data_IF_513611039590
#
_entry.id   IF_513611039590
#
_cell.length_a   1.000
_cell.length_b   1.000
_cell.length_c   1.000
_cell.angle_alpha   90.00
_cell.angle_beta   90.00
_cell.angle_gamma   90.00
#
_symmetry.space_group_name_H-M   'P 1'
#
loop_
_entity.id
_entity.type
_entity.pdbx_description
1 polymer ?
#
# COMPACT_ATOMS: atom_id res chain seq x y z
N UNK A 1 -27.44 6.16 14.98
CA UNK A 1 -27.47 7.41 13.80
C UNK A 1 -25.80 8.01 14.51
N UNK A 2 -24.90 7.36 13.66
CA UNK A 2 -23.56 8.07 13.82
C UNK A 2 -22.87 7.37 12.38
N UNK A 3 -22.53 8.48 11.97
CA UNK A 3 -21.89 8.62 10.75
C UNK A 3 -20.37 7.64 10.87
N UNK A 4 -19.67 7.29 9.60
CA UNK A 4 -18.45 7.03 10.02
C UNK A 4 -17.34 7.93 9.52
N UNK A 5 -16.58 8.31 10.92
CA UNK A 5 -15.65 9.53 11.47
C UNK A 5 -14.40 8.92 11.67
N UNK A 6 -13.15 9.75 11.35
CA UNK A 6 -11.78 9.51 11.84
C UNK A 6 -11.48 11.02 12.06
N UNK A 7 -10.40 10.79 13.20
CA UNK A 7 -9.72 12.22 13.70
C UNK A 7 -8.86 12.76 12.97
N UNK A 8 -8.41 13.93 12.46
CA UNK A 8 -7.85 14.48 11.52
C UNK A 8 -7.62 16.22 11.94
N UNK A 9 -6.59 16.42 12.45
CA UNK A 9 -6.11 17.92 12.68
C UNK A 9 -7.30 18.18 14.03
N UNK A 10 -7.25 17.38 15.02
CA UNK A 10 -8.24 17.38 15.92
C UNK A 10 -9.68 17.58 15.69
N UNK A 11 -9.29 17.65 14.28
CA UNK A 11 -11.49 17.25 13.99
C UNK A 11 -12.13 15.99 13.58
N UNK A 12 -13.58 15.73 14.07
CA UNK A 12 -14.22 14.70 13.21
C UNK A 12 -14.20 15.13 11.92
N UNK A 13 -13.60 13.86 10.48
CA UNK A 13 -13.78 13.97 9.57
C UNK A 13 -14.89 12.86 8.96
N UNK A 14 -15.70 13.16 8.20
CA UNK A 14 -16.87 12.60 7.91
C UNK A 14 -16.09 11.55 7.30
N UNK A 15 -16.18 9.83 7.06
CA UNK A 15 -15.69 9.25 5.66
C UNK A 15 -16.95 8.69 5.11
N UNK A 16 -17.41 9.07 4.05
CA UNK A 16 -18.57 8.35 3.51
C UNK A 16 -18.19 7.53 2.44
N UNK A 17 -19.00 6.42 1.64
CA UNK A 17 -18.66 5.71 0.73
C UNK A 17 -19.24 6.11 -0.29
N UNK A 18 -18.88 5.56 -1.74
CA UNK A 18 -19.44 5.37 -2.96
C UNK A 18 -20.51 4.55 -3.14
N UNK A 19 -20.29 3.02 -2.76
CA UNK A 19 -20.93 1.92 -2.45
C UNK A 19 -20.88 1.62 -1.33
N UNK A 20 -22.12 1.36 -0.71
CA UNK A 20 -22.77 1.56 1.19
C UNK A 20 -22.08 0.44 1.70
N UNK A 21 -22.21 -1.07 0.72
CA UNK A 21 -21.47 -2.25 1.12
C UNK A 21 -20.33 -2.32 1.77
N UNK A 22 -19.16 -1.41 1.20
CA UNK A 22 -17.92 -1.15 1.73
C UNK A 22 -17.91 -0.71 3.19
N UNK A 23 -19.31 0.02 3.77
CA UNK A 23 -19.20 0.57 5.31
C UNK A 23 -18.48 -0.75 6.29
N UNK A 24 -19.50 -1.98 5.85
CA UNK A 24 -19.05 -2.90 6.70
C UNK A 24 -17.67 -3.61 6.86
N UNK A 25 -16.72 -2.61 6.20
CA UNK A 25 -15.02 -2.80 6.25
C UNK A 25 -14.51 -1.85 6.76
N UNK A 26 -15.36 -0.92 7.53
CA UNK A 26 -14.90 0.50 7.75
C UNK A 26 -13.75 0.20 8.86
N UNK A 27 -14.04 -1.15 10.03
CA UNK A 27 -12.89 -1.10 11.22
C UNK A 27 -12.01 -1.68 10.45
N UNK A 28 -11.64 -2.69 9.51
CA UNK A 28 -10.60 -3.07 8.65
C UNK A 28 -10.06 -2.31 7.95
N UNK A 29 -10.53 -1.10 7.74
CA UNK A 29 -9.49 0.34 6.82
C UNK A 29 -8.96 0.73 8.06
N UNK A 30 -9.82 1.37 9.18
CA UNK A 30 -8.97 1.76 10.00
C UNK A 30 -7.49 0.75 10.75
N UNK A 31 -8.03 -0.56 10.44
CA UNK A 31 -6.66 -0.62 10.84
C UNK A 31 -5.99 -1.06 9.65
N UNK A 32 -5.63 -0.86 8.86
CA UNK A 32 -4.72 -0.65 7.38
C UNK A 32 -3.61 -0.10 7.60
N UNK A 33 -2.91 -0.34 6.96
CA UNK A 33 -1.55 0.58 7.29
C UNK A 33 -1.57 1.35 6.30
N UNK A 34 -1.50 1.22 5.33
CA UNK A 34 -1.79 1.96 4.27
C UNK A 34 -2.63 3.16 4.54
N UNK A 35 -4.11 3.22 5.07
CA UNK A 35 -5.16 4.40 5.25
C UNK A 35 -4.12 4.86 6.76
N UNK A 36 -3.94 4.25 7.68
CA UNK A 36 -3.16 4.61 9.35
C UNK A 36 -1.85 5.78 9.06
N UNK A 37 -1.12 5.35 8.05
CA UNK A 37 0.26 5.89 7.95
C UNK A 37 -0.33 7.29 7.15
N UNK A 38 -0.78 7.12 5.95
CA UNK A 38 -1.78 8.52 5.19
C UNK A 38 -2.09 9.52 6.52
N UNK A 39 -3.20 8.80 7.29
CA UNK A 39 -4.11 9.84 8.09
C UNK A 39 -2.93 10.66 9.38
N UNK A 40 -1.65 9.75 9.64
CA UNK A 40 -0.23 10.78 10.87
C UNK A 40 -0.06 11.19 9.34
N UNK A 41 0.54 11.45 8.31
CA UNK A 41 1.09 12.58 7.23
C UNK A 41 0.28 13.71 7.22
N UNK A 42 -1.18 13.28 7.29
CA UNK A 42 -2.28 14.56 6.88
C UNK A 42 -2.50 14.93 8.02
N UNK A 43 -2.29 14.55 8.88
CA UNK A 43 -2.02 15.09 10.80
C UNK A 43 -0.91 16.30 10.97
N UNK A 44 -0.36 16.45 9.86
CA UNK A 44 0.93 17.65 10.48
C UNK A 44 0.12 18.55 9.64
N UNK A 45 -0.74 19.20 9.42
CA UNK A 45 -1.49 20.24 9.47
C UNK A 45 -1.15 21.04 8.22
N UNK A 46 -0.59 20.27 7.60
CA UNK A 46 -0.11 20.65 6.01
C UNK A 46 -1.59 21.50 5.24
N UNK A 47 -2.69 20.27 5.66
CA UNK A 47 -4.20 20.15 5.10
C UNK A 47 -5.09 20.27 6.07
N UNK A 48 -6.33 20.54 5.51
CA UNK A 48 -7.22 21.07 6.33
C UNK A 48 -8.61 19.95 5.53
N UNK A 49 -8.41 18.72 6.28
CA UNK A 49 -9.48 17.70 5.09
C UNK A 49 -10.92 17.81 5.66
N UNK A 50 -11.81 18.33 4.55
CA UNK A 50 -13.13 18.54 4.58
C UNK A 50 -13.97 17.32 4.93
N UNK A 51 -13.49 16.15 3.73
CA UNK A 51 -14.30 15.16 3.69
C UNK A 51 -13.53 13.60 2.75
N UNK A 52 -13.70 12.74 3.39
CA UNK A 52 -13.25 11.77 2.68
C UNK A 52 -14.55 10.85 1.82
N UNK A 53 -13.99 10.34 0.68
CA UNK A 53 -15.46 9.79 0.27
C UNK A 53 -14.10 8.27 -0.88
N UNK A 54 -14.76 7.17 0.50
CA UNK A 54 -14.28 5.83 -0.10
C UNK A 54 -14.40 5.50 -1.39
N UNK A 55 -13.89 5.40 -3.01
CA UNK A 55 -14.33 5.24 -4.18
C UNK A 55 -14.18 4.00 -4.56
N UNK A 56 -13.02 2.69 -3.91
CA UNK A 56 -13.19 1.53 -3.73
C UNK A 56 -12.54 1.16 -2.85
N UNK A 57 -12.33 -0.27 -2.32
CA UNK A 57 -11.77 -1.01 -1.36
C UNK A 57 -11.85 -2.56 -1.77
N UNK A 58 -10.43 -2.96 -1.68
CA UNK A 58 -10.15 -4.19 -2.29
C UNK A 58 -9.66 -4.74 -1.01
N UNK A 59 -9.78 -6.28 -0.85
CA UNK A 59 -9.96 -7.11 0.04
C UNK A 59 -8.88 -8.11 -0.82
N UNK A 60 -7.60 -8.67 -0.08
CA UNK A 60 -6.61 -9.84 -0.27
C UNK A 60 -7.57 -10.85 1.01
N UNK A 61 -7.91 -11.46 0.35
CA UNK A 61 -8.42 -12.84 1.60
C UNK A 61 -9.47 -12.24 2.78
N UNK A 62 -8.62 -11.67 4.17
CA UNK A 62 -9.42 -11.01 5.10
C UNK A 62 -9.47 -9.82 5.37
N UNK A 63 -7.87 -9.69 4.76
CA UNK A 63 -7.30 -8.29 4.52
C UNK A 63 -7.55 -7.51 3.84
N UNK A 64 -7.54 -6.22 4.19
CA UNK A 64 -7.36 -4.66 3.06
C UNK A 64 -6.52 -4.40 2.95
N UNK A 65 -5.90 -4.65 1.26
CA UNK A 65 -5.10 -4.50 0.54
C UNK A 65 -4.68 -3.61 -0.46
N UNK A 66 -5.96 -2.68 -0.53
CA UNK A 66 -6.17 -0.97 -1.49
C UNK A 66 -7.32 -0.46 -0.50
N UNK A 67 -7.58 1.00 -1.21
CA UNK A 67 -8.11 1.51 -0.44
C UNK A 67 -8.30 2.96 -1.77
N UNK A 68 -9.13 3.55 -2.22
CA UNK A 68 -9.26 4.26 -3.52
C UNK A 68 -10.59 5.74 -2.55
N UNK A 69 -9.60 6.37 -2.35
CA UNK A 69 -10.09 7.99 -1.62
C UNK A 69 -10.44 8.54 -2.87
N UNK A 70 -11.47 9.51 -2.68
CA UNK A 70 -11.48 10.75 -3.04
C UNK A 70 -11.67 11.77 -1.64
N UNK A 71 -10.67 12.97 -2.37
CA UNK A 71 -10.55 13.58 -0.68
C UNK A 71 -10.56 15.17 -1.05
N UNK A 72 -11.52 15.83 -0.65
CA UNK A 72 -12.09 17.52 -0.43
C UNK A 72 -11.28 17.78 0.90
N UNK A 73 -10.58 18.83 0.27
CA UNK A 73 -9.65 19.71 1.68
C UNK A 73 -9.48 21.21 1.27
N UNK A 74 -8.58 21.51 1.95
CA UNK A 74 -8.07 23.03 1.73
C UNK A 74 -6.66 23.02 1.95
N UNK A 75 -5.59 23.72 1.36
CA UNK A 75 -4.58 23.97 1.71
C UNK A 75 -4.51 24.83 3.09
N UNK A 76 -3.14 25.29 3.22
CA UNK A 76 -2.80 26.47 4.08
C UNK A 76 -3.12 27.85 3.85
N UNK A 77 -3.66 28.19 2.50
CA UNK A 77 -4.10 29.61 2.24
C UNK A 77 -5.53 29.64 2.04
N UNK A 78 -6.41 28.53 2.69
CA UNK A 78 -7.92 28.33 2.23
C UNK A 78 -7.97 28.16 0.71
N UNK A 79 -7.49 27.65 -0.39
CA UNK A 79 -7.58 27.09 -1.62
C UNK A 79 -8.13 25.94 -1.12
N UNK A 80 -10.03 25.75 -2.22
CA UNK A 80 -10.15 24.44 -2.11
C UNK A 80 -9.23 23.01 -3.00
N UNK A 81 -9.43 21.74 -2.57
CA UNK A 81 -8.29 21.06 -2.89
C UNK A 81 -8.87 19.54 -3.05
N UNK A 82 -9.58 19.13 -4.37
CA UNK A 82 -9.89 18.08 -4.66
C UNK A 82 -8.96 16.96 -5.16
N UNK A 83 -8.26 15.37 -4.56
CA UNK A 83 -7.53 14.65 -5.01
C UNK A 83 -8.17 13.51 -5.09
N UNK A 84 -7.59 12.28 -5.72
CA UNK A 84 -7.68 11.12 -6.01
C UNK A 84 -6.22 10.45 -5.25
N UNK A 85 -6.97 9.70 -3.77
CA UNK A 85 -5.12 9.25 -2.78
C UNK A 85 -6.02 7.53 -3.39
N UNK A 86 -4.81 7.07 -3.66
CA UNK A 86 -4.83 5.39 -3.80
C UNK A 86 -3.41 4.94 -2.87
N UNK A 87 -3.74 4.07 -1.94
CA UNK A 87 -3.48 4.01 -0.61
C UNK A 87 -3.63 2.10 -0.64
N UNK A 88 -2.03 1.75 -0.18
CA UNK A 88 -1.47 0.80 -0.49
C UNK A 88 -0.94 0.41 0.47
N UNK A 89 -0.33 -1.61 0.87
CA UNK A 89 0.06 -1.79 2.22
C UNK A 89 1.73 -1.44 2.04
N UNK A 90 2.45 -1.56 2.37
CA UNK A 90 4.27 -0.94 2.22
C UNK A 90 4.62 -2.38 1.61
N UNK A 91 5.44 -2.02 0.59
CA UNK A 91 5.90 -2.75 -0.21
C UNK A 91 7.21 -3.25 -0.13
N UNK A 92 7.98 -4.34 -0.56
CA UNK A 92 9.77 -4.44 -0.69
C UNK A 92 9.85 -5.26 -1.87
N UNK A 93 10.85 -4.75 -2.66
CA UNK A 93 11.87 -5.33 -3.77
C UNK A 93 13.27 -5.76 -3.38
N UNK A 94 13.73 -6.38 -3.87
CA UNK A 94 14.92 -7.04 -3.59
C UNK A 94 15.28 -6.91 -4.75
N UNK A 95 17.28 -6.95 -4.82
CA UNK A 95 17.87 -6.76 -5.71
C UNK A 95 18.79 -7.66 -5.53
N UNK A 96 18.99 -9.01 -6.28
CA UNK A 96 19.79 -9.99 -6.01
C UNK A 96 20.64 -10.33 -6.91
N UNK A 97 22.13 -9.93 -6.46
CA UNK A 97 23.50 -10.41 -7.54
C UNK A 97 23.63 -12.01 -6.52
N UNK A 98 24.33 -12.69 -7.37
CA UNK A 98 24.84 -13.97 -7.60
C UNK A 98 26.35 -13.46 -8.30
N UNK A 99 27.25 -14.37 -7.51
CA UNK A 99 28.68 -14.10 -8.08
C UNK A 99 29.06 -15.65 -8.50
N UNK A 100 29.64 -16.00 -9.55
CA UNK A 100 30.22 -17.15 -10.04
C UNK A 100 31.35 -17.41 -9.11
N UNK A 101 31.89 -18.71 -8.51
CA UNK A 101 33.41 -18.51 -8.05
C UNK A 101 33.80 -19.00 -8.47
N UNK A 102 34.07 -19.53 -10.08
CA UNK A 102 35.43 -19.24 -10.66
C UNK A 102 36.09 -18.27 -11.72
N UNK A 103 35.05 -17.53 -11.81
CA UNK A 103 35.43 -16.25 -12.67
C UNK A 103 34.54 -14.71 -12.30
N UNK A 104 34.32 -15.07 -11.10
CA UNK A 104 33.97 -14.01 -10.39
C UNK A 104 32.96 -13.02 -11.29
N UNK A 105 32.32 -13.41 -12.24
CA UNK A 105 31.27 -12.57 -12.84
C UNK A 105 29.70 -12.75 -11.98
N UNK A 106 29.38 -11.35 -12.14
CA UNK A 106 28.45 -10.64 -11.49
C UNK A 106 26.71 -11.17 -12.29
N UNK A 107 25.41 -11.56 -11.72
CA UNK A 107 24.29 -11.69 -12.27
C UNK A 107 23.72 -11.22 -11.33
N UNK A 108 22.47 -10.61 -12.36
CA UNK A 108 21.21 -9.94 -11.22
C UNK A 108 20.37 -11.38 -11.86
N UNK A 109 19.49 -11.77 -10.62
CA UNK A 109 18.37 -12.63 -10.57
C UNK A 109 17.37 -11.82 -10.41
N UNK A 110 16.38 -12.23 -11.59
CA UNK A 110 14.94 -11.27 -12.06
C UNK A 110 14.03 -12.76 -12.09
N UNK A 111 12.85 -12.15 -11.65
CA UNK A 111 11.03 -13.06 -11.96
C UNK A 111 10.98 -12.36 -13.16
N UNK A 112 10.15 -13.20 -13.78
CA UNK A 112 9.04 -13.19 -14.55
C UNK A 112 7.86 -13.40 -14.55
N UNK A 113 7.47 -11.90 -14.73
CA UNK A 113 5.75 -11.96 -14.08
C UNK A 113 5.25 -11.69 -15.23
N UNK A 114 3.57 -11.81 -15.19
CA UNK A 114 2.50 -10.89 -15.91
C UNK A 114 2.47 -9.75 -15.51
N UNK A 115 2.20 -8.49 -16.58
CA UNK A 115 1.92 -6.79 -15.71
C UNK A 115 0.23 -6.77 -16.93
N UNK A 116 -0.75 -7.17 -16.35
CA UNK A 116 -1.67 -6.88 -16.71
C UNK A 116 -1.96 -5.19 -16.71
N UNK A 117 -1.81 -4.69 -16.10
CA UNK A 117 -1.53 -3.08 -15.77
C UNK A 117 -0.91 -1.98 -16.79
N UNK A 118 -0.51 -3.23 -17.69
CA UNK A 118 0.68 -2.60 -18.74
C UNK A 118 0.09 -3.34 -20.15
N UNK A 119 -0.81 -4.65 -20.38
CA UNK A 119 -0.69 -5.30 -21.30
C UNK A 119 0.00 -6.21 -21.25
N UNK A 120 1.31 -6.70 -20.82
CA UNK A 120 2.49 -7.14 -20.86
C UNK A 120 2.34 -8.65 -20.08
N UNK A 121 2.71 -9.44 -21.15
CA UNK A 121 3.06 -10.87 -20.41
C UNK A 121 4.76 -11.08 -20.13
N UNK A 122 5.20 -12.11 -19.34
CA UNK A 122 6.74 -12.42 -19.43
C UNK A 122 7.53 -11.28 -19.16
N UNK A 123 7.09 -10.20 -18.29
CA UNK A 123 7.83 -8.81 -18.11
C UNK A 123 9.26 -9.31 -16.72
N UNK A 124 10.53 -9.51 -17.04
CA UNK A 124 11.54 -9.43 -16.23
C UNK A 124 11.80 -8.19 -15.27
N UNK A 125 11.30 -8.58 -13.99
CA UNK A 125 11.37 -7.86 -13.24
C UNK A 125 12.10 -7.98 -11.40
N UNK A 126 12.46 -7.22 -10.40
CA UNK A 126 12.65 -7.43 -9.46
C UNK A 126 11.62 -8.38 -8.52
N UNK A 127 12.08 -9.16 -7.93
CA UNK A 127 11.15 -9.87 -6.73
C UNK A 127 10.56 -8.72 -5.75
N UNK A 128 9.00 -8.52 -6.19
CA UNK A 128 8.46 -7.72 -5.27
C UNK A 128 6.96 -8.15 -4.58
N UNK A 129 6.73 -7.85 -3.09
CA UNK A 129 5.92 -7.83 -2.48
C UNK A 129 5.55 -7.15 -1.32
N UNK A 130 4.43 -7.44 -1.01
CA UNK A 130 3.88 -6.61 0.14
C UNK A 130 4.60 -7.26 1.44
N UNK A 131 4.68 -6.18 2.62
CA UNK A 131 4.98 -6.57 3.85
C UNK A 131 3.46 -7.00 4.69
N UNK A 132 3.81 -8.02 5.37
CA UNK A 132 2.50 -8.06 6.61
C UNK A 132 2.42 -7.19 7.89
N UNK A 133 1.47 -6.97 8.08
CA UNK A 133 1.49 -5.74 9.53
C UNK A 133 2.37 -6.05 10.60
N UNK A 134 3.65 -7.16 10.57
CA UNK A 134 4.42 -7.64 11.33
C UNK A 134 5.68 -6.44 11.44
N UNK A 135 5.53 -6.16 10.00
CA UNK A 135 6.97 -5.12 9.72
C UNK A 135 8.50 -5.66 9.76
N UNK A 136 8.12 -6.71 9.88
CA UNK A 136 9.66 -7.90 9.63
C UNK A 136 9.82 -7.76 8.28
N UNK A 137 10.46 -6.99 7.75
CA UNK A 137 11.30 -6.56 6.50
C UNK A 137 12.34 -7.70 6.51
N UNK A 138 13.05 -8.16 7.28
CA UNK A 138 14.48 -9.51 6.85
C UNK A 138 13.59 -10.42 6.62
N UNK A 139 12.44 -10.73 7.36
CA UNK A 139 11.86 -12.37 7.13
C UNK A 139 10.99 -12.24 5.62
N UNK A 140 10.46 -11.36 5.99
CA UNK A 140 9.39 -11.25 4.95
C UNK A 140 10.51 -11.12 3.33
N UNK A 141 11.49 -10.82 3.25
CA UNK A 141 12.77 -10.61 2.18
C UNK A 141 13.07 -12.08 1.96
N UNK A 142 13.56 -12.69 2.75
CA UNK A 142 13.95 -14.34 2.85
C UNK A 142 13.00 -14.78 2.28
N UNK A 143 11.67 -15.02 3.13
CA UNK A 143 10.38 -15.17 2.04
C UNK A 143 10.35 -15.42 0.86
N UNK A 144 10.39 -13.99 0.37
CA UNK A 144 10.15 -13.17 -1.12
C UNK A 144 10.82 -14.02 -1.84
N UNK A 145 12.16 -13.63 -1.65
CA UNK A 145 13.41 -14.64 -2.59
C UNK A 145 13.22 -16.57 -2.46
N UNK A 146 12.95 -16.94 -1.16
CA UNK A 146 12.34 -18.26 -2.03
C UNK A 146 11.06 -18.70 -2.84
N UNK A 147 9.97 -17.89 -2.54
CA UNK A 147 8.47 -17.70 -2.87
C UNK A 147 8.96 -17.20 -4.28
N UNK A 148 9.41 -16.51 -4.41
CA UNK A 148 9.27 -16.10 -6.26
C UNK A 148 10.54 -16.31 -7.27
N UNK A 149 11.75 -16.75 -6.42
CA UNK A 149 13.22 -16.75 -7.02
C UNK A 149 13.40 -18.39 -6.90
N UNK A 150 12.89 -18.59 -5.92
CA UNK A 150 13.46 -20.33 -5.66
C UNK A 150 14.80 -20.78 -4.84
N UNK A 151 15.42 -19.34 -4.13
CA UNK A 151 16.86 -19.40 -4.04
C UNK A 151 16.33 -19.54 -2.20
N UNK A 152 17.08 -20.61 -1.94
CA UNK A 152 16.92 -20.48 -0.36
C UNK A 152 18.16 -19.60 0.04
N UNK A 153 17.92 -18.93 1.30
CA UNK A 153 19.03 -18.70 2.31
C UNK A 153 19.41 -19.13 3.12
N UNK A 154 21.13 -19.48 3.43
CA UNK A 154 21.61 -19.93 4.52
C UNK A 154 21.91 -19.43 5.63
N UNK A 155 22.16 -19.91 6.63
CA UNK A 155 22.21 -19.21 8.15
C UNK A 155 23.64 -19.98 8.41
#
# INVERSE_FOLDING_TARGET
GGGHTVEINERAVVVSFDDKEWSRHFDKMLEFKGFTDWIKRVNDKTFTIEKITVQSLDMTGPRVSLVKLKVDAQDSFGNPLTSSVVLKGPSVGVFVVITCDEDKKQYVVLSVENRMAIGRNSVPELPTGFLEDSGDFAGRTAVLIEEVLGLRLSH
#
